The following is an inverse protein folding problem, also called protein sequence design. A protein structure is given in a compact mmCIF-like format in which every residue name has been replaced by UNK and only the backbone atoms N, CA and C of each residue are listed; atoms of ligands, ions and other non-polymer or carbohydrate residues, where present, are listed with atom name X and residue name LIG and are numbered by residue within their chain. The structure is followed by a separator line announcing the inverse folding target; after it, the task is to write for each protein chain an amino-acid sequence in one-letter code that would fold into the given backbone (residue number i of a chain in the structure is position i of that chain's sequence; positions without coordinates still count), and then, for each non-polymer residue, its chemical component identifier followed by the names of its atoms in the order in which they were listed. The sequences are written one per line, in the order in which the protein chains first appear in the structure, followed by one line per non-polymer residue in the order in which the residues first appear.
data_IF_831516718699
#
_entry.id   IF_831516718699
#
_cell.length_a   1.000
_cell.length_b   1.000
_cell.length_c   1.000
_cell.angle_alpha   90.00
_cell.angle_beta   90.00
_cell.angle_gamma   90.00
#
_symmetry.space_group_name_H-M   'P 1'
#
loop_
_entity.id
_entity.type
_entity.pdbx_description
1 polymer ?
#
# COMPACT_ATOMS: atom_id res chain seq x y z
N UNK A 1 -33.66 9.02 7.24
CA UNK A 1 -32.25 9.71 6.75
C UNK A 1 -31.44 8.86 6.72
N UNK A 2 -30.61 9.19 5.35
CA UNK A 2 -29.17 8.25 5.69
C UNK A 2 -28.29 7.85 6.60
N UNK A 3 -28.23 7.02 7.10
CA UNK A 3 -27.19 6.64 8.23
C UNK A 3 -26.03 7.10 7.83
N UNK A 4 -25.84 7.61 8.76
CA UNK A 4 -24.48 8.56 8.19
C UNK A 4 -23.12 7.29 8.42
N UNK A 5 -22.18 7.40 7.45
CA UNK A 5 -21.80 6.10 7.22
C UNK A 5 -20.05 5.98 7.68
N UNK A 6 -19.66 5.73 8.79
CA UNK A 6 -18.28 5.85 9.30
C UNK A 6 -17.70 4.58 8.67
N UNK A 7 -16.43 5.15 8.13
CA UNK A 7 -15.07 4.27 8.00
C UNK A 7 -14.25 4.36 8.17
N UNK A 8 -13.51 3.12 8.72
CA UNK A 8 -12.06 3.12 9.03
C UNK A 8 -11.20 2.13 8.33
N UNK A 9 -10.08 3.20 7.90
CA UNK A 9 -8.74 2.80 7.25
C UNK A 9 -7.57 2.59 7.90
N UNK A 10 -6.77 1.04 8.12
CA UNK A 10 -5.94 1.09 8.99
C UNK A 10 -4.86 0.14 8.17
N UNK A 11 -3.90 1.21 8.44
CA UNK A 11 -2.59 0.20 7.84
C UNK A 11 -1.94 0.23 8.93
N UNK A 12 -1.37 -1.20 8.89
CA UNK A 12 -0.51 -1.93 9.92
C UNK A 12 1.01 -1.92 9.45
N UNK A 13 1.52 -0.85 9.62
CA UNK A 13 3.43 -1.39 8.71
C UNK A 13 4.19 -1.33 9.51
N UNK A 14 5.30 -1.47 9.60
CA UNK A 14 6.46 -1.86 10.04
C UNK A 14 7.08 -1.35 11.29
N UNK A 15 7.22 -0.11 11.37
CA UNK A 15 7.31 0.71 12.09
C UNK A 15 6.53 1.46 13.03
N UNK A 16 5.50 1.73 12.45
CA UNK A 16 3.58 2.00 13.11
C UNK A 16 2.83 1.59 12.31
N UNK A 17 1.27 1.93 12.69
CA UNK A 17 0.08 1.34 12.60
C UNK A 17 -0.52 2.79 12.49
N UNK A 18 -0.91 3.25 10.99
CA UNK A 18 -1.85 4.39 10.81
C UNK A 18 -3.27 3.86 10.80
N UNK A 19 -4.64 5.26 11.34
CA UNK A 19 -5.62 4.61 11.38
C UNK A 19 -6.39 6.24 10.83
N UNK A 20 -6.83 6.24 9.40
CA UNK A 20 -8.12 7.34 9.28
C UNK A 20 -9.53 6.79 9.44
N UNK A 21 -9.86 7.66 10.02
CA UNK A 21 -11.95 7.82 10.14
C UNK A 21 -12.28 8.82 9.26
N UNK A 22 -12.91 8.27 8.35
CA UNK A 22 -13.77 9.39 7.70
C UNK A 22 -15.13 8.97 7.68
N UNK A 23 -16.03 9.96 7.70
CA UNK A 23 -17.57 9.65 7.53
C UNK A 23 -18.35 10.85 6.46
N UNK A 24 -18.91 9.45 5.98
CA UNK A 24 -19.58 10.68 4.73
C UNK A 24 -20.98 10.99 4.85
N UNK A 25 -21.17 12.30 4.78
CA UNK A 25 -22.41 12.86 5.35
C UNK A 25 -22.88 13.91 3.83
N UNK A 26 -23.63 13.68 3.39
CA UNK A 26 -24.56 14.69 2.52
C UNK A 26 -23.60 14.69 1.06
N UNK A 27 -23.07 13.50 0.43
CA UNK A 27 -21.94 13.49 -0.29
C UNK A 27 -20.66 14.06 -0.34
N UNK A 28 -20.15 14.62 0.90
CA UNK A 28 -19.27 15.06 1.28
C UNK A 28 -18.60 14.55 2.30
N UNK A 29 -17.13 13.94 2.65
CA UNK A 29 -16.31 13.28 2.86
C UNK A 29 -15.67 13.86 3.93
N UNK A 30 -15.63 13.67 5.21
CA UNK A 30 -15.16 14.48 6.30
C UNK A 30 -14.02 13.25 7.16
N UNK A 31 -12.75 13.98 7.62
CA UNK A 31 -12.08 13.42 8.37
C UNK A 31 -12.57 13.49 9.42
N UNK A 32 -12.86 12.67 10.71
CA UNK A 32 -13.30 13.03 12.03
C UNK A 32 -12.03 12.14 12.74
N UNK A 33 -11.53 11.51 12.63
CA UNK A 33 -10.79 10.69 13.27
C UNK A 33 -8.94 10.29 13.05
N UNK A 34 -7.85 10.67 13.06
CA UNK A 34 -6.61 9.86 12.79
C UNK A 34 -5.67 9.37 13.94
N UNK A 35 -5.24 8.22 14.04
CA UNK A 35 -4.55 7.84 14.51
C UNK A 35 -3.09 7.02 14.56
N UNK A 36 -2.23 7.27 15.58
CA UNK A 36 -0.54 6.72 14.92
C UNK A 36 0.07 5.77 16.53
N UNK A 37 0.44 4.88 16.21
CA UNK A 37 1.37 4.61 17.15
C UNK A 37 2.10 3.52 16.81
N UNK A 38 3.97 3.41 17.59
CA UNK A 38 4.94 3.02 16.88
C UNK A 38 4.37 1.10 17.11
N UNK A 39 5.09 0.41 16.23
CA UNK A 39 5.28 -0.81 16.09
C UNK A 39 6.32 -1.89 16.13
N UNK A 40 6.96 -2.63 16.96
CA UNK A 40 7.89 -3.24 16.91
C UNK A 40 7.53 -4.90 16.60
N UNK A 41 6.10 -5.30 16.65
CA UNK A 41 6.02 -6.59 16.20
C UNK A 41 6.20 -7.07 14.81
N UNK A 42 6.58 -6.05 14.05
CA UNK A 42 6.85 -6.47 12.28
C UNK A 42 7.95 -6.71 11.90
N UNK A 43 8.24 -7.30 11.06
CA UNK A 43 9.87 -7.28 9.90
C UNK A 43 9.58 -7.39 8.43
N UNK A 44 10.20 -6.49 8.15
CA UNK A 44 9.66 -6.45 6.10
C UNK A 44 8.08 -6.58 5.84
N UNK A 45 7.16 -6.25 6.79
CA UNK A 45 5.34 -5.75 6.28
C UNK A 45 5.11 -7.49 6.86
N UNK A 46 5.73 -8.26 7.49
CA UNK A 46 5.42 -9.66 8.45
C UNK A 46 5.49 -9.42 9.91
N UNK A 47 4.62 -9.82 10.25
CA UNK A 47 3.70 -10.10 11.87
C UNK A 47 5.30 -10.99 12.24
N UNK A 48 5.71 -10.78 13.55
CA UNK A 48 6.72 -11.38 14.20
C UNK A 48 7.00 -11.89 15.16
N UNK A 49 5.93 -10.70 16.02
CA UNK A 49 5.32 -10.70 17.79
C UNK A 49 3.92 -10.58 17.39
N UNK A 50 2.75 -11.08 17.85
CA UNK A 50 1.27 -11.04 18.14
C UNK A 50 1.18 -10.05 18.80
N UNK A 51 1.70 -10.12 19.93
CA UNK A 51 1.56 -9.08 21.47
C UNK A 51 1.74 -7.71 21.23
N UNK A 52 3.33 -7.38 20.67
CA UNK A 52 3.81 -6.14 20.36
C UNK A 52 2.74 -5.33 19.21
N UNK A 53 1.99 -6.48 17.70
CA UNK A 53 1.65 -5.69 17.27
C UNK A 53 -0.11 -5.82 17.24
N UNK A 54 -0.68 -6.40 18.11
CA UNK A 54 -2.15 -6.07 18.80
C UNK A 54 -2.12 -4.80 19.88
N UNK A 55 -1.19 -4.66 20.54
CA UNK A 55 -0.69 -3.51 21.37
C UNK A 55 -1.08 -2.06 20.46
N UNK A 56 0.03 -2.51 19.68
CA UNK A 56 0.17 -1.03 18.79
C UNK A 56 -1.39 -0.85 18.02
N UNK A 57 -2.02 -1.68 17.54
CA UNK A 57 -3.57 -1.57 16.46
C UNK A 57 -3.99 -1.16 17.87
N UNK A 58 -4.30 -1.52 19.21
CA UNK A 58 -5.03 -0.90 20.31
C UNK A 58 -5.12 0.08 20.35
N UNK A 59 -3.77 0.91 20.48
CA UNK A 59 -3.56 2.14 20.53
C UNK A 59 -4.01 3.40 19.82
N UNK A 60 -3.45 2.70 18.10
CA UNK A 60 -3.96 3.57 17.30
C UNK A 60 -5.95 3.47 17.00
N UNK A 61 -6.41 2.19 17.63
CA UNK A 61 -7.61 2.94 17.49
C UNK A 61 -8.19 3.68 18.57
N UNK A 62 -7.67 3.52 19.91
CA UNK A 62 -7.99 4.29 21.13
C UNK A 62 -8.04 5.71 20.87
N UNK A 63 -6.87 6.02 20.24
CA UNK A 63 -6.35 7.75 19.67
C UNK A 63 -7.48 8.15 18.39
N UNK A 64 -7.89 7.18 17.46
CA UNK A 64 -8.78 7.11 16.56
C UNK A 64 -10.53 7.12 16.92
N UNK A 65 -10.69 6.20 17.74
CA UNK A 65 -12.15 6.46 18.60
C UNK A 65 -12.12 8.04 19.28
N UNK A 66 -11.13 8.22 19.88
CA UNK A 66 -11.17 9.49 20.74
C UNK A 66 -11.32 11.00 20.13
N UNK A 67 -11.02 10.88 18.87
CA UNK A 67 -10.83 11.62 18.11
C UNK A 67 -12.33 11.56 17.55
N UNK A 68 -12.49 10.81 17.13
CA UNK A 68 -14.09 10.25 15.96
C UNK A 68 -15.10 10.45 17.03
N UNK A 69 -15.49 10.56 18.03
CA UNK A 69 -16.40 10.64 19.01
C UNK A 69 -17.64 9.17 18.88
N UNK A 70 -17.24 8.25 18.21
CA UNK A 70 -17.74 6.96 17.89
C UNK A 70 -16.78 5.38 18.20
N UNK A 71 -17.28 4.20 18.79
CA UNK A 71 -16.89 3.16 18.41
C UNK A 71 -16.63 2.73 17.14
N UNK A 72 -15.21 1.83 16.90
CA UNK A 72 -14.53 1.76 15.55
C UNK A 72 -14.93 0.10 15.58
N UNK A 73 -15.51 -0.56 15.29
CA UNK A 73 -16.06 -1.56 15.10
C UNK A 73 -15.81 -2.77 14.17
N UNK A 74 -15.33 -1.74 12.85
CA UNK A 74 -14.92 -2.69 11.82
C UNK A 74 -14.63 -1.77 10.89
N UNK A 75 -12.97 -2.42 9.82
CA UNK A 75 -12.06 -1.50 8.84
C UNK A 75 -11.57 -2.64 7.87
N UNK A 76 -11.25 -1.11 7.08
CA UNK A 76 -10.11 -2.01 5.72
C UNK A 76 -9.21 -2.09 5.93
N UNK A 77 -8.41 -3.04 6.04
CA UNK A 77 -6.90 -2.68 6.59
C UNK A 77 -6.27 -3.49 5.21
N UNK A 78 -4.84 -2.64 5.41
CA UNK A 78 -3.44 -2.47 4.30
C UNK A 78 -2.71 -3.76 4.46
N UNK A 79 -2.70 -4.38 3.37
CA UNK A 79 -1.99 -5.91 3.17
C UNK A 79 -0.63 -5.10 2.31
N UNK A 80 0.61 -5.31 3.09
CA UNK A 80 1.92 -4.84 2.19
C UNK A 80 2.87 -6.59 2.64
N UNK A 81 4.10 -5.78 2.41
CA UNK A 81 5.44 -7.10 3.03
C UNK A 81 5.75 -7.94 2.14
N UNK A 82 6.80 -8.31 1.77
CA UNK A 82 7.52 -8.73 0.96
C UNK A 82 7.21 -9.89 0.71
N UNK A 83 5.74 -11.22 1.71
CA UNK A 83 5.04 -11.90 1.28
C UNK A 83 4.04 -11.88 0.33
N UNK A 84 3.95 -10.27 -0.48
CA UNK A 84 3.36 -10.33 -1.48
C UNK A 84 3.62 -11.00 -3.16
N UNK A 85 3.01 -11.24 -4.05
CA UNK A 85 3.25 -11.75 -5.27
C UNK A 85 2.04 -10.80 -6.35
N UNK A 86 2.63 -10.87 -7.35
CA UNK A 86 1.65 -10.37 -8.61
C UNK A 86 1.90 -11.48 -9.52
N UNK A 87 1.42 -12.01 -10.16
CA UNK A 87 1.34 -12.85 -11.58
C UNK A 87 0.43 -12.40 -12.36
N UNK A 88 0.81 -12.67 -13.58
CA UNK A 88 -0.15 -12.51 -15.09
C UNK A 88 -1.56 -13.52 -15.14
N UNK A 89 -2.41 -13.32 -15.55
CA UNK A 89 -3.15 -14.46 -15.72
C UNK A 89 -3.85 -14.14 -16.91
N UNK A 90 -3.98 -15.33 -17.83
CA UNK A 90 -5.67 -15.17 -18.82
C UNK A 90 -6.23 -16.17 -18.65
N UNK A 91 -7.64 -15.74 -18.47
CA UNK A 91 -8.83 -16.30 -18.72
C UNK A 91 -9.26 -16.26 -19.97
N UNK A 92 -9.95 -17.51 -20.35
CA UNK A 92 -10.47 -17.59 -21.87
C UNK A 92 -12.24 -18.50 -21.97
N UNK A 93 -12.92 -17.70 -22.26
CA UNK A 93 -14.35 -18.81 -22.57
C UNK A 93 -14.70 -18.46 -23.59
N UNK A 94 -15.99 -19.29 -23.77
CA UNK A 94 -16.71 -19.10 -25.14
C UNK A 94 -17.88 -18.48 -24.97
N UNK A 95 -18.29 -17.31 -25.44
CA UNK A 95 -19.23 -16.30 -25.28
C UNK A 95 -21.01 -17.22 -25.07
N UNK A 96 -21.85 -17.06 -23.90
CA UNK A 96 -22.82 -18.05 -24.11
C UNK A 96 -23.89 -17.91 -24.76
N UNK A 97 -24.28 -16.83 -24.71
CA UNK A 97 -25.48 -16.25 -25.36
C UNK A 97 -25.55 -16.73 -27.11
N UNK A 98 -26.37 -17.05 -28.07
CA UNK A 98 -26.72 -17.68 -29.02
C UNK A 98 -26.32 -16.13 -29.99
N UNK A 99 -26.29 -14.95 -30.04
CA UNK A 99 -26.73 -14.11 -30.53
C UNK A 99 -25.37 -13.54 -30.44
N UNK A 100 -24.47 -14.36 -29.57
CA UNK A 100 -22.52 -13.56 -29.83
C UNK A 100 -22.48 -12.28 -28.64
N UNK A 101 -23.73 -11.89 -27.85
CA UNK A 101 -23.55 -10.74 -27.15
C UNK A 101 -22.79 -11.27 -26.05
N UNK A 102 -21.91 -10.24 -25.91
CA UNK A 102 -21.04 -10.56 -24.55
C UNK A 102 -21.88 -9.69 -23.77
N UNK A 103 -21.94 -10.34 -22.41
CA UNK A 103 -23.05 -10.04 -20.91
C UNK A 103 -21.94 -9.81 -19.97
N UNK A 104 -22.42 -9.15 -19.08
CA UNK A 104 -21.87 -9.18 -17.62
C UNK A 104 -21.93 -10.49 -17.18
N UNK A 105 -22.35 -11.28 -17.46
CA UNK A 105 -22.12 -13.17 -16.97
C UNK A 105 -21.25 -13.59 -17.95
N UNK A 106 -20.83 -13.51 -18.94
CA UNK A 106 -19.28 -13.68 -19.44
C UNK A 106 -18.35 -13.28 -19.13
N UNK A 107 -18.27 -12.00 -18.31
CA UNK A 107 -17.64 -11.14 -17.76
C UNK A 107 -17.34 -11.67 -16.79
N UNK A 108 -17.80 -11.80 -15.75
CA UNK A 108 -17.93 -12.84 -14.48
C UNK A 108 -16.94 -14.72 -14.81
N UNK A 109 -17.72 -14.93 -15.71
CA UNK A 109 -16.98 -16.21 -16.01
C UNK A 109 -15.67 -15.94 -16.31
N UNK A 110 -15.37 -15.08 -17.31
CA UNK A 110 -13.78 -14.93 -17.98
C UNK A 110 -13.10 -14.57 -16.64
N UNK A 111 -13.73 -13.60 -16.22
CA UNK A 111 -12.81 -13.43 -14.70
C UNK A 111 -12.07 -14.23 -13.38
N UNK A 112 -13.49 -15.62 -13.78
CA UNK A 112 -13.59 -16.91 -12.80
C UNK A 112 -12.17 -17.86 -13.50
N UNK A 113 -12.34 -17.60 -15.09
CA UNK A 113 -11.49 -18.71 -15.69
C UNK A 113 -10.07 -17.95 -15.29
N UNK A 114 -9.79 -16.62 -15.42
CA UNK A 114 -8.38 -15.77 -14.78
C UNK A 114 -7.99 -15.79 -13.64
N UNK A 115 -9.21 -16.11 -12.39
CA UNK A 115 -8.97 -16.81 -11.04
C UNK A 115 -8.46 -18.07 -11.11
N UNK A 116 -8.19 -18.96 -11.68
CA UNK A 116 -8.36 -20.35 -11.41
C UNK A 116 -6.61 -21.04 -12.14
N UNK A 117 -5.66 -20.12 -11.40
CA UNK A 117 -4.43 -20.45 -11.43
C UNK A 117 -4.08 -20.85 -10.32
N UNK A 118 -3.16 -22.10 -10.86
CA UNK A 118 -2.01 -22.45 -9.80
C UNK A 118 -1.57 -21.84 -8.95
N UNK A 119 -1.78 -21.15 -7.84
CA UNK A 119 -1.27 -20.52 -6.67
C UNK A 119 -0.57 -21.63 -6.36
N UNK A 120 0.91 -21.36 -5.69
CA UNK A 120 1.31 -22.16 -4.64
C UNK A 120 0.30 -22.50 -3.59
N UNK A 121 0.23 -23.92 -2.71
CA UNK A 121 -0.34 -24.09 -1.70
C UNK A 121 -0.71 -23.32 -0.34
N UNK A 122 0.21 -22.76 -0.12
CA UNK A 122 0.45 -21.27 0.83
C UNK A 122 0.51 -20.34 0.37
N UNK A 123 -0.51 -19.63 -0.50
CA UNK A 123 -1.00 -18.44 -0.86
C UNK A 123 -2.49 -18.46 -0.93
N UNK A 124 -2.93 -17.04 -1.14
CA UNK A 124 -4.52 -16.98 -1.05
C UNK A 124 -4.43 -15.66 -1.74
N UNK A 125 -5.54 -15.90 -2.76
CA UNK A 125 -5.71 -14.87 -3.77
C UNK A 125 -6.19 -13.46 -2.78
N UNK A 126 -5.80 -12.14 -2.65
CA UNK A 126 -6.49 -11.10 -2.01
C UNK A 126 -6.67 -10.06 -2.97
N UNK A 127 -6.41 -9.92 -4.49
CA UNK A 127 -7.32 -8.97 -5.94
C UNK A 127 -7.08 -9.82 -7.16
N UNK A 128 -7.87 -9.89 -7.91
CA UNK A 128 -7.88 -9.55 -8.83
C UNK A 128 -8.09 -8.56 -10.02
N UNK A 129 -7.05 -7.90 -10.71
CA UNK A 129 -7.23 -6.35 -11.32
C UNK A 129 -7.47 -7.13 -12.70
N UNK A 130 -8.33 -7.09 -13.65
CA UNK A 130 -8.53 -7.37 -15.71
C UNK A 130 -7.35 -5.82 -15.66
N UNK A 131 -6.95 -6.26 -16.92
CA UNK A 131 -5.56 -5.38 -17.66
C UNK A 131 -6.74 -4.89 -18.86
N UNK A 132 -7.04 -5.73 -19.10
CA UNK A 132 -7.53 -5.85 -20.83
C UNK A 132 -8.55 -7.08 -20.56
N UNK A 133 -9.49 -7.11 -22.10
CA UNK A 133 -10.20 -8.08 -22.52
C UNK A 133 -9.89 -8.12 -23.93
N UNK A 134 -9.97 -9.38 -24.41
CA UNK A 134 -9.71 -9.58 -25.84
C UNK A 134 -10.95 -10.37 -26.57
N UNK A 135 -11.17 -10.06 -27.44
CA UNK A 135 -12.96 -10.57 -28.43
C UNK A 135 -11.87 -10.63 -29.86
N UNK A 136 -12.44 -12.65 -29.95
CA UNK A 136 -11.62 -12.87 -31.36
C UNK A 136 -10.65 -12.81 -31.75
N UNK A 137 -9.30 -12.11 -30.94
CA UNK A 137 -8.46 -12.07 -30.94
C UNK A 137 -8.34 -10.07 -31.16
N UNK A 138 -9.13 -9.64 -31.18
CA UNK A 138 -8.92 -7.77 -30.78
C UNK A 138 -8.52 -7.32 -29.46
N UNK A 139 -7.29 -6.95 -29.38
CA UNK A 139 -6.55 -6.44 -27.98
C UNK A 139 -6.83 -5.01 -27.41
N UNK A 140 -7.08 -4.93 -26.46
CA UNK A 140 -6.91 -3.35 -25.65
C UNK A 140 -8.13 -3.43 -25.78
N UNK A 141 -9.48 -4.01 -25.65
CA UNK A 141 -10.52 -3.73 -24.87
C UNK A 141 -10.91 -3.92 -23.58
N UNK A 142 -11.19 -2.53 -23.43
CA UNK A 142 -11.77 -1.95 -21.50
C UNK A 142 -12.99 -2.59 -21.24
N UNK A 143 -13.99 -2.61 -21.39
CA UNK A 143 -15.33 -2.88 -22.13
C UNK A 143 -15.87 -3.71 -23.30
N UNK A 144 -16.09 -4.82 -22.91
CA UNK A 144 -16.64 -5.38 -24.09
C UNK A 144 -18.11 -5.78 -23.99
N UNK A 145 -18.94 -5.45 -22.95
CA UNK A 145 -20.22 -5.44 -22.78
C UNK A 145 -20.93 -4.95 -23.97
N UNK A 146 -21.88 -5.81 -24.42
CA UNK A 146 -22.37 -5.19 -25.34
C UNK A 146 -21.58 -5.72 -26.99
N UNK A 147 -20.39 -6.22 -27.20
CA UNK A 147 -19.68 -6.50 -27.86
C UNK A 147 -20.18 -7.71 -28.71
N UNK A 148 -20.26 -7.96 -29.67
CA UNK A 148 -20.18 -9.62 -30.52
C UNK A 148 -18.88 -10.10 -30.47
N UNK A 149 -18.67 -11.65 -30.11
CA UNK A 149 -17.95 -12.20 -30.31
C UNK A 149 -18.26 -13.75 -29.90
N UNK A 150 -17.27 -14.75 -30.37
CA UNK A 150 -17.53 -16.05 -30.02
C UNK A 150 -16.55 -16.40 -28.84
N UNK A 151 -15.63 -16.01 -28.60
CA UNK A 151 -14.08 -16.21 -28.21
C UNK A 151 -13.76 -14.92 -27.14
N UNK A 152 -14.10 -14.77 -25.76
CA UNK A 152 -13.74 -13.96 -24.41
C UNK A 152 -12.80 -14.03 -23.60
N UNK A 153 -11.63 -13.20 -23.86
CA UNK A 153 -10.16 -13.30 -23.23
C UNK A 153 -10.34 -12.52 -22.32
N UNK A 154 -9.27 -12.44 -21.15
CA UNK A 154 -9.03 -11.18 -19.92
C UNK A 154 -7.78 -11.85 -19.63
N UNK A 155 -6.95 -10.77 -19.99
CA UNK A 155 -5.60 -11.10 -19.02
C UNK A 155 -6.01 -9.91 -17.75
N UNK A 156 -5.36 -10.46 -16.65
CA UNK A 156 -5.58 -9.80 -15.01
C UNK A 156 -4.20 -9.97 -14.61
N UNK A 157 -3.89 -9.42 -13.68
CA UNK A 157 -3.14 -8.81 -12.84
C UNK A 157 -3.67 -9.88 -11.41
N UNK A 158 -3.15 -10.87 -11.00
CA UNK A 158 -3.85 -11.29 -9.69
C UNK A 158 -2.94 -11.16 -8.38
N UNK A 159 -3.07 -11.02 -7.63
CA UNK A 159 -2.17 -10.10 -6.50
C UNK A 159 -2.45 -11.71 -5.45
N UNK A 160 -1.43 -12.41 -4.92
CA UNK A 160 -1.97 -13.05 -3.90
C UNK A 160 -0.84 -12.81 -2.51
N UNK A 161 -1.22 -13.32 -1.58
CA UNK A 161 -0.07 -13.25 -0.24
C UNK A 161 -0.08 -14.83 0.03
N UNK A 162 1.20 -14.42 0.84
CA UNK A 162 1.26 -15.96 1.98
C UNK A 162 0.26 -16.03 2.94
N UNK A 163 -0.80 -17.56 2.97
CA UNK A 163 -1.38 -17.05 3.84
C UNK A 163 -1.46 -17.39 5.50
N UNK A 164 -0.15 -17.65 5.90
CA UNK A 164 0.32 -17.33 7.33
C UNK A 164 0.32 -16.08 7.57
N UNK A 165 1.31 -15.30 7.07
CA UNK A 165 1.04 -13.98 7.02
C UNK A 165 -0.64 -13.11 7.17
N UNK A 166 -1.17 -13.68 6.49
CA UNK A 166 -2.53 -13.18 6.18
C UNK A 166 -3.49 -13.20 7.99
N UNK A 167 -3.32 -14.77 7.69
CA UNK A 167 -3.48 -15.48 9.24
C UNK A 167 -3.44 -14.66 10.45
N UNK A 168 -2.09 -14.20 10.10
CA UNK A 168 -1.14 -13.51 11.35
C UNK A 168 -1.60 -12.23 11.51
N UNK A 169 -2.21 -11.65 10.65
CA UNK A 169 -2.76 -10.26 10.19
C UNK A 169 -3.87 -10.31 10.72
N UNK A 170 -4.46 -11.23 10.62
CA UNK A 170 -6.50 -11.15 10.80
C UNK A 170 -6.09 -11.52 12.05
N UNK A 171 -5.72 -12.60 13.01
CA UNK A 171 -4.80 -12.70 14.49
C UNK A 171 -4.88 -11.14 15.21
N UNK A 172 -4.21 -10.39 14.62
CA UNK A 172 -3.77 -9.31 15.59
C UNK A 172 -4.66 -8.40 15.37
N UNK A 173 -5.44 -8.55 14.41
CA UNK A 173 -6.73 -7.02 14.29
C UNK A 173 -8.14 -7.70 15.13
N UNK A 174 -8.13 -8.88 14.43
CA UNK A 174 -9.20 -9.50 15.74
C UNK A 174 -9.25 -9.40 17.24
N UNK A 175 -7.83 -9.77 17.38
CA UNK A 175 -7.46 -9.72 19.03
C UNK A 175 -7.42 -8.12 19.63
N UNK A 176 -7.80 -7.17 18.94
CA UNK A 176 -7.20 -5.93 18.84
C UNK A 176 -8.85 -5.24 19.12
N UNK A 177 -9.72 -6.17 18.98
CA UNK A 177 -11.31 -5.91 19.26
C UNK A 177 -11.91 -5.04 17.85
N UNK A 178 -11.45 -5.72 16.76
CA UNK A 178 -12.02 -4.61 15.21
C UNK A 178 -12.33 -6.41 14.35
N UNK A 179 -12.94 -6.21 13.61
CA UNK A 179 -13.36 -6.74 12.79
C UNK A 179 -13.07 -6.43 11.04
N UNK A 180 -12.97 -7.31 10.54
CA UNK A 180 -12.00 -7.06 8.80
C UNK A 180 -13.43 -6.78 7.87
N UNK A 181 -13.71 -5.53 7.31
CA UNK A 181 -14.43 -5.77 6.53
C UNK A 181 -14.28 -6.36 5.44
N UNK A 182 -12.65 -5.55 5.02
CA UNK A 182 -11.97 -5.97 3.80
C UNK A 182 -10.00 -6.09 3.43
N UNK A 183 -9.40 -7.24 3.17
CA UNK A 183 -8.07 -6.93 3.42
C UNK A 183 -7.93 -6.68 1.94
N UNK A 184 -7.14 -5.52 1.91
CA UNK A 184 -6.74 -4.65 0.45
C UNK A 184 -4.93 -4.23 0.85
N UNK A 185 -4.96 -5.02 -0.99
CA UNK A 185 -3.40 -4.67 -1.27
C UNK A 185 -3.18 -2.99 -0.84
N UNK A 186 -2.44 -3.01 -0.38
CA UNK A 186 -1.80 -1.11 0.11
C UNK A 186 -1.26 -0.61 -1.02
N UNK A 187 -0.30 -0.82 -2.34
CA UNK A 187 -0.16 0.09 -3.27
C UNK A 187 -1.67 0.62 -3.86
N UNK A 188 -2.75 -0.25 -4.13
CA UNK A 188 -3.93 -0.09 -4.64
C UNK A 188 -4.92 0.99 -3.81
N UNK A 189 -5.11 1.14 -2.46
CA UNK A 189 -5.49 1.72 -1.51
C UNK A 189 -4.67 3.47 -1.71
N UNK A 190 -2.84 3.56 -1.63
CA UNK A 190 -2.13 4.57 -1.97
C UNK A 190 -2.82 5.41 -3.53
N UNK A 191 -2.29 4.30 -3.97
CA UNK A 191 -2.69 5.05 -5.52
C UNK A 191 -4.26 5.80 -5.56
N UNK A 192 -5.39 5.54 -4.52
CA UNK A 192 -6.72 5.87 -4.79
C UNK A 192 -6.27 6.92 -4.48
N UNK A 193 -6.11 7.52 -2.84
CA UNK A 193 -5.72 8.84 -2.12
C UNK A 193 -5.02 9.70 -2.80
N UNK A 194 -3.90 9.53 -3.78
CA UNK A 194 -3.14 10.07 -4.09
C UNK A 194 -2.63 10.33 -5.68
N UNK A 195 -3.01 9.50 -6.29
CA UNK A 195 -2.56 9.49 -8.20
C UNK A 195 -4.06 10.01 -9.01
N UNK A 196 -3.99 10.48 -9.59
CA UNK A 196 -4.99 11.45 -10.24
C UNK A 196 -5.48 10.64 -11.76
N UNK A 197 -6.36 10.87 -12.34
CA UNK A 197 -6.49 9.68 -13.57
C UNK A 197 -5.64 10.14 -14.54
N UNK A 198 -5.35 11.67 -14.57
CA UNK A 198 -4.29 11.32 -15.63
C UNK A 198 -3.27 11.18 -15.83
N UNK A 199 -2.51 10.83 -14.33
CA UNK A 199 -1.48 10.88 -14.36
C UNK A 199 -1.35 8.23 -14.31
N UNK A 200 -2.43 8.22 -13.76
CA UNK A 200 -2.55 7.18 -14.51
C UNK A 200 -2.60 6.71 -15.90
N UNK A 201 -3.09 7.74 -16.76
CA UNK A 201 -3.63 7.25 -17.90
C UNK A 201 -1.98 7.92 -18.81
N UNK A 202 -1.20 8.43 -18.49
CA UNK A 202 -0.12 9.03 -19.24
C UNK A 202 1.05 8.18 -18.96
N UNK A 203 0.99 7.14 -17.49
CA UNK A 203 1.99 7.04 -17.19
C UNK A 203 2.40 7.58 -15.78
N UNK A 204 2.65 6.93 -14.47
CA UNK A 204 3.02 7.16 -13.08
C UNK A 204 3.55 5.76 -12.57
N UNK A 205 4.82 6.14 -11.61
CA UNK A 205 5.25 5.20 -11.50
C UNK A 205 4.98 5.61 -9.75
N UNK A 206 4.07 4.70 -8.97
CA UNK A 206 3.69 4.77 -7.17
C UNK A 206 5.11 4.28 -6.66
N UNK A 207 5.54 5.22 -5.70
CA UNK A 207 6.79 4.51 -4.73
C UNK A 207 6.56 4.66 -2.83
N UNK A 208 6.45 3.51 -2.45
CA UNK A 208 6.21 4.09 -1.19
C UNK A 208 7.58 3.50 -0.35
N UNK A 209 7.96 4.38 0.28
CA UNK A 209 9.05 3.86 1.00
C UNK A 209 8.80 3.47 2.25
N UNK A 210 8.54 2.35 2.87
CA UNK A 210 7.83 2.16 4.00
C UNK A 210 9.58 1.98 4.77
N UNK A 211 9.10 1.28 6.35
CA UNK A 211 10.57 1.48 6.63
C UNK A 211 11.19 0.07 6.95
N UNK A 212 10.25 -1.17 6.62
CA UNK A 212 11.18 -2.78 6.00
C UNK A 212 10.85 -2.65 4.65
N UNK A 213 10.04 -2.07 4.11
CA UNK A 213 9.82 -2.52 2.41
C UNK A 213 9.24 -1.44 2.00
N UNK A 214 9.50 -1.52 0.56
CA UNK A 214 9.36 -0.25 -0.79
C UNK A 214 8.76 -0.76 -1.37
N UNK A 215 7.21 -0.48 -1.48
CA UNK A 215 6.66 -1.01 -2.77
C UNK A 215 6.30 0.24 -3.65
N UNK A 216 6.34 -0.83 -5.33
CA UNK A 216 6.33 -0.23 -6.04
C UNK A 216 4.20 -0.76 -6.87
N UNK A 217 3.84 0.60 -7.41
CA UNK A 217 3.01 -0.06 -8.45
C UNK A 217 3.16 1.15 -9.56
N UNK A 218 2.76 0.50 -11.12
CA UNK A 218 3.22 1.04 -11.66
C UNK A 218 1.92 1.29 -12.96
N UNK A 219 1.24 2.50 -13.28
CA UNK A 219 0.54 2.71 -13.80
C UNK A 219 0.57 3.21 -15.22
N UNK A 220 -0.77 3.11 -15.96
CA UNK A 220 -0.59 3.36 -17.75
C UNK A 220 -1.84 3.46 -18.41
N UNK A 221 -2.31 3.47 -19.52
CA UNK A 221 -3.48 3.97 -19.48
C UNK A 221 -4.76 3.26 -18.67
N UNK A 222 -4.47 4.09 -17.65
CA UNK A 222 -5.45 4.08 -16.44
C UNK A 222 -5.42 2.46 -15.54
N UNK A 223 -4.85 1.90 -15.85
CA UNK A 223 -4.60 0.51 -15.40
C UNK A 223 -3.37 0.22 -14.03
N UNK A 224 -3.79 -0.68 -13.21
CA UNK A 224 -2.10 -1.08 -13.03
C UNK A 224 -1.19 -2.32 -13.64
N UNK A 225 -0.37 -1.51 -14.15
CA UNK A 225 0.41 -2.56 -15.46
C UNK A 225 1.29 -3.32 -14.64
N UNK A 226 1.71 -2.94 -13.46
CA UNK A 226 3.02 -3.71 -12.52
C UNK A 226 2.74 -3.31 -11.40
N UNK A 227 3.01 -4.36 -9.87
CA UNK A 227 3.23 -4.05 -9.03
C UNK A 227 4.82 -5.38 -8.10
N UNK A 228 5.40 -4.55 -7.28
CA UNK A 228 6.27 -5.48 -6.54
C UNK A 228 6.46 -4.69 -4.95
N UNK A 229 6.69 -5.17 -3.97
CA UNK A 229 7.32 -5.13 -2.68
C UNK A 229 8.52 -5.62 -2.69
N UNK A 230 9.67 -4.58 -2.52
CA UNK A 230 10.87 -5.11 -2.27
C UNK A 230 11.02 -5.15 -0.46
N UNK A 231 11.88 -5.98 -0.08
CA UNK A 231 11.93 -6.35 1.10
C UNK A 231 13.13 -5.22 1.92
N UNK A 232 13.21 -4.31 1.38
CA UNK A 232 14.10 -3.20 1.67
C UNK A 232 13.69 -1.88 2.05
N UNK A 233 13.61 -0.77 3.34
CA UNK A 233 13.20 0.47 2.87
C UNK A 233 13.91 1.22 4.12
N UNK A 234 13.67 2.03 4.61
CA UNK A 234 13.92 3.70 5.34
C UNK A 234 14.93 2.77 6.80
N UNK A 235 14.17 1.77 7.08
CA UNK A 235 14.87 1.65 8.42
C UNK A 235 16.22 0.58 7.89
N UNK A 236 16.52 0.34 6.98
CA UNK A 236 17.87 -0.43 6.67
C UNK A 236 18.81 1.33 6.46
N UNK A 237 18.65 2.37 6.00
CA UNK A 237 19.44 2.93 6.36
C UNK A 237 19.27 3.52 7.95
N UNK A 238 18.68 3.27 8.77
CA UNK A 238 19.10 3.66 10.21
C UNK A 238 20.15 2.73 10.63
N UNK A 239 19.70 0.88 9.95
CA UNK A 239 20.79 -0.12 10.32
C UNK A 239 22.20 0.08 10.00
N UNK A 240 22.20 0.72 9.11
CA UNK A 240 23.58 0.86 8.64
C UNK A 240 24.46 2.29 9.31
N UNK A 241 23.69 3.05 9.61
CA UNK A 241 23.89 4.40 10.49
C UNK A 241 24.33 3.85 11.63
N UNK A 242 23.66 2.88 12.39
CA UNK A 242 23.88 2.35 13.94
C UNK A 242 25.24 1.61 13.68
N UNK A 243 25.53 1.12 12.50
CA UNK A 243 26.56 -0.26 12.18
C UNK A 243 27.62 0.40 12.19
N UNK A 244 27.61 1.79 11.34
CA UNK A 244 28.99 2.74 10.82
C UNK A 244 29.11 3.70 11.76
N UNK A 245 28.68 3.74 12.79
CA UNK A 245 28.70 4.75 14.10
C UNK A 245 28.69 3.88 15.40
N UNK A 246 28.22 2.40 15.16
CA UNK A 246 28.39 1.93 16.35
C UNK A 246 27.16 2.60 17.62
N UNK A 247 26.44 3.10 17.16
CA UNK A 247 25.37 3.14 18.37
C UNK A 247 23.89 2.54 18.20
N UNK A 248 23.29 3.00 19.05
CA UNK A 248 21.71 2.41 19.04
C UNK A 248 21.35 2.38 17.93
N UNK A 249 20.39 1.89 17.47
CA UNK A 249 19.35 1.59 16.94
C UNK A 249 18.29 3.26 16.80
N UNK A 250 17.90 3.62 18.04
CA UNK A 250 16.88 4.66 18.20
C UNK A 250 18.00 5.90 18.15
N UNK A 251 19.31 5.76 18.45
CA UNK A 251 19.74 7.26 18.05
C UNK A 251 20.47 7.41 17.03
N UNK A 252 20.52 6.54 15.84
CA UNK A 252 20.12 6.31 14.56
C UNK A 252 19.64 6.96 13.63
N UNK A 253 18.30 6.25 14.28
CA UNK A 253 16.75 6.66 13.63
C UNK A 253 16.82 8.30 14.12
N UNK A 254 17.17 9.17 15.15
CA UNK A 254 17.26 10.39 15.26
C UNK A 254 17.73 11.08 14.80
N UNK A 255 19.21 10.58 14.14
CA UNK A 255 19.99 11.10 13.72
C UNK A 255 19.93 11.17 12.09
N UNK A 256 19.35 10.28 11.66
CA UNK A 256 18.76 10.17 10.05
C UNK A 256 17.37 11.05 10.15
N UNK A 257 16.41 11.14 11.00
CA UNK A 257 15.29 12.00 11.09
C UNK A 257 16.01 13.38 11.02
N UNK A 258 16.93 14.19 11.86
CA UNK A 258 17.56 15.44 12.20
C UNK A 258 18.30 15.90 10.76
N UNK A 259 19.08 14.63 10.52
CA UNK A 259 20.38 15.42 9.64
C UNK A 259 20.64 14.76 8.73
N UNK A 260 20.31 13.95 8.01
CA UNK A 260 19.61 12.71 7.00
C UNK A 260 19.61 13.60 5.74
N UNK A 261 19.98 13.62 4.49
CA UNK A 261 19.58 14.00 3.54
C UNK A 261 20.51 13.05 2.56
N UNK A 262 19.87 13.28 1.07
CA UNK A 262 20.56 12.00 0.09
C UNK A 262 21.58 13.19 -0.83
N UNK A 263 21.77 14.16 -0.72
CA UNK A 263 22.55 15.02 -1.45
C UNK A 263 24.00 15.40 -0.53
N UNK A 264 24.96 14.60 -1.05
CA UNK A 264 26.15 14.88 -0.06
C UNK A 264 26.75 16.15 -0.82
N UNK A 265 26.58 16.77 -1.71
CA UNK A 265 27.13 18.20 -2.55
C UNK A 265 26.08 19.42 -0.78
N UNK A 266 25.20 19.08 -0.23
CA UNK A 266 24.45 20.20 0.46
C UNK A 266 25.23 19.82 1.71
N UNK A 267 25.85 19.09 1.43
CA UNK A 267 27.31 19.00 3.50
C UNK A 267 28.44 19.60 3.47
N UNK A 268 28.74 19.95 4.13
CA UNK A 268 29.98 21.06 4.60
C UNK A 268 31.03 19.97 5.13
N UNK A 269 32.05 19.98 4.60
CA UNK A 269 33.26 19.16 5.23
C UNK A 269 33.39 19.45 6.77
N UNK A 270 33.18 20.31 7.24
CA UNK A 270 33.68 21.02 8.70
C UNK A 270 31.96 20.59 9.45
N UNK A 271 30.98 20.01 8.87
CA UNK A 271 30.25 19.73 9.73
C UNK A 271 30.04 18.45 10.51
N UNK A 272 29.79 18.55 11.88
CA UNK A 272 29.99 17.88 12.87
C UNK A 272 28.61 17.29 13.54
N UNK A 273 28.16 16.35 13.61
CA UNK A 273 27.36 15.70 14.35
C UNK A 273 27.74 15.51 15.49
N UNK A 274 26.93 15.75 17.14
CA UNK A 274 27.71 15.49 18.14
C UNK A 274 26.69 14.31 18.80
N UNK A 275 26.87 13.07 18.92
CA UNK A 275 26.00 11.80 19.59
C UNK A 275 25.61 12.00 20.64
N UNK A 276 26.32 12.83 21.87
CA UNK A 276 25.77 13.25 22.96
C UNK A 276 24.31 14.06 22.85
N UNK A 277 24.30 14.86 21.61
CA UNK A 277 22.95 15.31 21.70
C UNK A 277 21.59 14.45 22.01
N UNK A 278 21.92 13.09 21.24
CA UNK A 278 20.69 12.23 20.96
C UNK A 278 21.27 11.06 22.56
N UNK A 279 21.86 10.94 22.94
CA UNK A 279 22.73 9.89 23.34
C UNK A 279 23.54 10.66 24.79
N UNK A 280 23.24 10.82 25.57
CA UNK A 280 23.86 11.08 27.03
C UNK A 280 25.13 10.19 27.53
N UNK A 281 25.04 9.27 27.18
CA UNK A 281 25.97 8.00 27.30
C UNK A 281 27.61 8.38 25.80
N UNK A 282 27.13 9.38 25.26
CA UNK A 282 28.03 8.83 23.89
C UNK A 282 28.70 10.46 24.04
N UNK A 283 29.83 9.87 23.67
CA UNK A 283 30.81 11.12 23.76
C UNK A 283 31.41 11.77 22.17
N UNK A 284 31.00 10.94 21.48
CA UNK A 284 31.93 10.78 20.12
C UNK A 284 30.83 12.18 18.97
N UNK A 285 31.68 12.63 17.98
CA UNK A 285 31.53 13.51 17.52
C UNK A 285 31.95 12.85 16.36
N UNK A 286 30.69 12.90 14.94
CA UNK A 286 31.37 12.37 13.82
C UNK A 286 30.58 13.49 12.36
N UNK A 287 31.51 12.98 11.49
CA UNK A 287 31.10 14.23 10.51
C UNK A 287 30.12 13.91 9.91
N UNK A 288 28.95 14.79 9.90
CA UNK A 288 27.93 14.61 8.87
C UNK A 288 28.00 14.18 7.42
N UNK A 289 29.12 14.35 7.25
CA UNK A 289 29.17 13.67 5.03
C UNK A 289 29.12 12.33 5.47
N UNK A 290 30.18 11.54 6.54
CA UNK A 290 30.19 10.22 6.52
C UNK A 290 28.43 9.82 6.88
N UNK A 291 28.04 10.10 7.43
CA UNK A 291 27.02 10.01 7.80
C UNK A 291 25.71 10.00 6.28
N UNK A 292 25.76 11.08 5.67
CA UNK A 292 25.46 11.28 4.38
C UNK A 292 25.73 10.34 2.92
N UNK A 293 26.96 9.86 3.06
CA UNK A 293 27.63 9.03 2.24
C UNK A 293 27.05 7.35 2.81
N UNK A 294 26.69 6.97 3.92
CA UNK A 294 26.10 5.70 4.45
C UNK A 294 24.43 5.88 3.74
N UNK A 295 23.93 7.12 3.78
CA UNK A 295 22.29 7.40 3.61
C UNK A 295 22.36 6.82 1.60
N UNK A 296 23.23 7.06 1.13
CA UNK A 296 23.61 7.75 -0.36
C UNK A 296 23.61 6.14 -0.80
N UNK A 297 24.63 5.38 -0.17
CA UNK A 297 25.07 4.10 -0.90
C UNK A 297 23.79 3.65 -0.32
N UNK A 298 22.67 3.12 0.75
CA UNK A 298 21.58 2.83 0.93
C UNK A 298 20.71 3.05 -0.34
N UNK A 299 20.23 4.63 -0.20
CA UNK A 299 19.45 5.09 -1.53
C UNK A 299 19.77 4.06 -2.99
N UNK A 300 20.85 4.27 -3.60
CA UNK A 300 21.66 3.41 -4.64
C UNK A 300 20.80 2.02 -4.79
N UNK A 301 21.00 1.18 -3.53
CA UNK A 301 20.34 -0.30 -3.43
C UNK A 301 19.16 0.26 -3.92
N UNK A 302 18.01 0.97 -2.99
CA UNK A 302 17.06 0.82 -2.91
C UNK A 302 16.20 1.14 -4.41
N UNK A 303 16.86 2.12 -4.80
CA UNK A 303 17.18 2.98 -6.22
C UNK A 303 17.20 1.26 -7.46
N UNK A 304 18.56 1.02 -7.23
CA UNK A 304 18.71 -0.12 -8.20
C UNK A 304 17.45 -1.46 -8.35
N UNK A 305 16.82 -1.57 -7.03
CA UNK A 305 16.16 -2.11 -7.26
C UNK A 305 15.12 -1.69 -7.90
N UNK A 306 14.19 -0.75 -7.70
CA UNK A 306 13.45 0.11 -8.33
C UNK A 306 13.32 0.35 -9.25
N UNK A 307 14.39 0.25 -10.42
CA UNK A 307 15.06 0.53 -11.54
C UNK A 307 14.97 -0.96 -12.74
N UNK A 308 15.26 -1.57 -11.70
CA UNK A 308 15.29 -3.08 -12.03
C UNK A 308 13.64 -3.57 -12.78
N UNK A 309 12.86 -3.10 -11.27
CA UNK A 309 11.08 -3.73 -11.61
C UNK A 309 10.68 -2.99 -12.76
N UNK A 310 11.45 -1.27 -12.98
CA UNK A 310 10.96 -1.09 -14.36
C UNK A 310 11.61 -1.22 -15.55
N UNK A 311 12.38 -2.09 -15.55
CA UNK A 311 13.46 -2.72 -16.33
C UNK A 311 12.75 -3.61 -16.72
N UNK A 312 12.22 -4.63 -16.12
CA UNK A 312 11.52 -5.89 -16.09
C UNK A 312 10.16 -5.48 -17.03
N UNK A 313 9.33 -4.39 -16.82
CA UNK A 313 8.26 -4.17 -17.36
C UNK A 313 8.69 -3.17 -18.80
N UNK A 314 9.43 -3.04 -18.79
CA UNK A 314 10.40 -2.16 -20.15
C UNK A 314 9.48 -1.00 -20.35
N UNK A 315 9.94 -0.40 -18.94
CA UNK A 315 8.84 1.19 -18.39
C UNK A 315 10.48 1.95 -17.97
N UNK A 316 11.83 1.51 -18.02
CA UNK A 316 12.87 2.44 -17.62
C UNK A 316 12.80 3.78 -18.23
N UNK A 317 12.81 4.65 -17.54
CA UNK A 317 12.82 5.77 -18.55
C UNK A 317 11.91 6.49 -18.68
N UNK A 318 10.43 5.59 -19.37
CA UNK A 318 9.24 6.10 -20.10
C UNK A 318 8.18 6.15 -18.97
N UNK A 319 8.02 6.51 -18.57
CA UNK A 319 6.83 7.13 -17.14
C UNK A 319 6.64 8.46 -17.34
N UNK A 320 5.57 9.17 -18.23
CA UNK A 320 5.90 10.70 -18.48
C UNK A 320 5.11 11.40 -16.98
N UNK A 321 4.46 10.91 -16.46
CA UNK A 321 3.94 11.42 -15.14
C UNK A 321 5.14 11.82 -14.22
N UNK A 322 6.01 10.38 -14.32
CA UNK A 322 7.01 10.26 -13.35
C UNK A 322 7.31 9.11 -12.44
N UNK A 323 7.16 9.79 -10.87
CA UNK A 323 7.45 8.73 -9.73
C UNK A 323 6.79 9.65 -8.92
N UNK A 324 5.68 9.33 -8.30
CA UNK A 324 5.44 9.93 -7.00
C UNK A 324 5.78 9.04 -5.62
N UNK A 325 6.50 9.75 -4.61
CA UNK A 325 6.69 9.03 -3.17
C UNK A 325 5.67 9.23 -2.40
N UNK A 326 5.65 8.20 -1.34
CA UNK A 326 5.19 8.23 -0.32
C UNK A 326 5.50 7.67 0.78
N UNK A 327 5.35 6.99 1.86
CA UNK A 327 5.39 6.76 3.01
C UNK A 327 6.66 7.49 4.06
N UNK A 328 6.63 6.88 5.17
CA UNK A 328 7.60 7.54 5.96
C UNK A 328 9.39 8.01 5.59
N UNK A 329 9.47 7.15 4.91
CA UNK A 329 10.96 7.41 3.62
C UNK A 329 11.03 8.57 2.83
N UNK A 330 9.92 8.97 2.82
CA UNK A 330 10.10 9.92 1.28
C UNK A 330 9.88 11.31 2.16
N UNK A 331 10.21 11.28 3.23
CA UNK A 331 10.77 12.70 3.96
C UNK A 331 11.77 12.94 3.98
N UNK A 332 12.91 12.13 3.83
CA UNK A 332 14.25 12.01 3.75
C UNK A 332 14.88 13.19 2.80
N UNK A 333 15.34 14.39 3.56
CA UNK A 333 16.25 15.46 2.87
C UNK A 333 16.67 15.10 1.44
N UNK A 334 16.58 15.80 0.05
CA UNK A 334 16.80 15.27 -1.47
C UNK A 334 16.53 14.33 -2.06
N UNK A 335 15.73 13.52 -1.54
CA UNK A 335 15.02 12.16 -2.10
C UNK A 335 14.82 12.67 -3.59
N UNK A 336 13.71 13.19 -3.54
CA UNK A 336 13.32 14.04 -4.84
C UNK A 336 14.62 13.74 -6.24
N UNK A 337 15.48 14.79 -5.65
CA UNK A 337 16.41 14.88 -6.60
C UNK A 337 17.13 13.78 -6.96
N UNK A 338 17.66 13.39 -5.70
CA UNK A 338 18.47 11.83 -6.35
C UNK A 338 17.32 11.42 -6.99
N UNK A 339 16.08 10.80 -6.83
CA UNK A 339 15.25 10.05 -7.82
C UNK A 339 15.41 10.66 -9.50
N UNK A 340 15.29 11.76 -9.47
CA UNK A 340 16.06 12.59 -10.68
C UNK A 340 16.66 12.17 -11.50
N UNK A 341 17.71 11.90 -10.34
CA UNK A 341 19.16 12.00 -11.26
C UNK A 341 19.27 10.26 -11.33
N UNK A 342 18.60 9.70 -10.77
CA UNK A 342 19.00 8.13 -10.81
C UNK A 342 17.66 7.22 -11.74
N UNK A 343 17.09 7.31 -11.22
CA UNK A 343 15.53 6.72 -12.52
C UNK A 343 15.49 8.04 -13.69
N UNK A 344 15.84 8.86 -14.13
CA UNK A 344 15.88 9.91 -15.47
C UNK A 344 14.16 10.08 -15.49
N UNK A 345 13.59 10.18 -14.22
CA UNK A 345 11.96 10.33 -14.52
C UNK A 345 11.67 11.58 -13.81
N UNK A 346 10.77 12.41 -14.16
CA UNK A 346 10.30 13.42 -13.15
C UNK A 346 9.94 12.70 -11.62
N UNK A 347 9.84 13.82 -10.52
CA UNK A 347 9.77 13.09 -8.97
C UNK A 347 8.82 14.09 -8.49
N UNK A 348 8.05 13.66 -7.56
CA UNK A 348 7.64 14.93 -6.45
C UNK A 348 6.90 13.42 -5.22
N UNK A 349 6.97 14.12 -3.87
CA UNK A 349 6.03 13.87 -2.86
C UNK A 349 4.53 14.02 -3.29
N UNK A 350 4.15 12.74 -3.17
CA UNK A 350 2.44 12.92 -3.40
C UNK A 350 1.70 12.84 -1.97
N UNK A 351 0.92 13.85 -1.79
CA UNK A 351 -0.43 13.87 -0.53
C UNK A 351 -1.36 13.42 -1.10
N UNK A 352 -2.56 13.38 -0.42
CA UNK A 352 -4.24 13.07 -0.94
C UNK A 352 -4.46 14.27 -1.38
N UNK A 353 -5.24 13.62 -2.38
CA UNK A 353 -5.55 14.78 -3.31
C UNK A 353 -7.06 15.38 -3.03
N UNK A 354 -8.09 14.53 -2.19
CA UNK A 354 -9.16 15.29 -1.65
C UNK A 354 -9.26 16.47 -1.09
N UNK A 355 -10.05 17.23 -1.32
CA UNK A 355 -10.82 18.50 -0.43
C UNK A 355 -11.42 17.65 0.57
N UNK A 356 -10.98 17.29 1.28
CA UNK A 356 -11.46 16.67 2.87
C UNK A 356 -11.81 17.78 3.63
N UNK A 357 -12.82 17.77 3.86
CA UNK A 357 -13.68 18.48 5.01
C UNK A 357 -13.16 18.20 6.47
N UNK A 358 -12.63 18.95 7.08
CA UNK A 358 -11.98 18.92 8.55
C UNK A 358 -10.64 18.31 8.71
N UNK A 359 -10.40 17.89 9.78
CA UNK A 359 -8.86 17.99 9.88
C UNK A 359 -7.58 18.21 9.30
N UNK A 360 -7.61 18.68 8.43
CA UNK A 360 -6.88 18.68 7.28
C UNK A 360 -5.08 18.95 7.36
N UNK A 361 -4.70 19.80 8.64
CA UNK A 361 -3.54 19.74 9.00
C UNK A 361 -2.68 18.49 9.50
N UNK A 362 -3.11 17.42 9.99
CA UNK A 362 -2.57 16.33 10.22
C UNK A 362 -2.40 15.23 9.61
N UNK A 363 -3.38 15.68 7.68
CA UNK A 363 -2.80 14.81 6.79
C UNK A 363 -2.21 15.02 5.60
N UNK A 364 -1.61 16.35 5.74
CA UNK A 364 -0.33 16.57 4.71
C UNK A 364 1.10 15.57 5.19
N UNK A 365 0.86 14.65 6.18
CA UNK A 365 2.24 14.10 6.13
C UNK A 365 1.75 12.75 5.16
N UNK A 366 2.46 12.70 4.54
CA UNK A 366 2.26 11.20 3.17
C UNK A 366 2.42 9.92 4.10
N UNK A 367 2.82 9.64 5.48
CA UNK A 367 2.72 8.80 6.49
C UNK A 367 1.04 8.21 6.46
N UNK A 368 0.01 8.89 5.96
CA UNK A 368 -1.08 8.87 6.44
C UNK A 368 -2.13 8.62 5.10
N UNK A 369 -1.09 8.32 4.26
CA UNK A 369 -1.36 8.48 2.63
C UNK A 369 -2.09 6.69 2.88
N UNK A 370 -1.81 6.15 2.74
CA UNK A 370 -2.78 4.52 2.48
C UNK A 370 -3.92 4.63 3.43
N UNK A 371 -3.37 4.93 4.99
CA UNK A 371 -4.79 4.96 5.97
C UNK A 371 -5.96 5.47 5.25
N UNK A 372 -6.08 6.97 4.80
CA UNK A 372 -6.58 7.36 3.65
C UNK A 372 -7.24 7.07 2.59
N UNK A 373 -6.24 6.10 2.07
CA UNK A 373 -6.66 4.78 0.57
C UNK A 373 -7.66 4.45 1.45
N UNK A 374 -7.29 3.58 2.27
CA UNK A 374 -8.58 2.31 2.32
C UNK A 374 -9.32 2.58 3.25
N UNK A 375 -9.74 4.50 3.79
CA UNK A 375 -10.94 4.96 4.17
C UNK A 375 -11.38 5.17 3.35
N UNK A 376 -11.22 5.48 2.13
CA UNK A 376 -11.72 5.87 0.73
C UNK A 376 -11.82 4.68 0.26
N UNK A 377 -11.34 3.82 -0.05
CA UNK A 377 -11.73 2.72 -0.36
C UNK A 377 -13.14 1.94 0.06
N UNK A 378 -12.85 2.07 1.45
CA UNK A 378 -14.45 1.49 1.86
C UNK A 378 -15.50 2.51 1.83
N UNK A 379 -15.30 3.54 2.00
CA UNK A 379 -16.64 4.44 1.37
C UNK A 379 -16.95 4.43 -0.41
N UNK A 380 -16.10 3.76 -0.99
CA UNK A 380 -16.63 3.39 -2.42
C UNK A 380 -17.14 2.39 -2.38
N UNK A 381 -16.78 1.06 -1.77
CA UNK A 381 -17.08 0.06 -1.88
C UNK A 381 -18.79 -0.09 -1.42
N UNK A 382 -19.25 0.97 -0.28
CA UNK A 382 -20.85 0.82 -0.18
C UNK A 382 -21.68 1.86 -1.00
N UNK A 383 -20.97 2.78 -1.48
CA UNK A 383 -21.70 3.44 -2.47
C UNK A 383 -21.98 2.44 -3.86
N UNK A 384 -21.82 1.33 -3.99
CA UNK A 384 -21.99 0.38 -4.73
C UNK A 384 -23.81 0.15 -5.20
N UNK A 385 -24.72 0.58 -4.08
CA UNK A 385 -26.15 0.46 -4.17
C UNK A 385 -26.53 2.00 -5.80
N UNK A 386 -25.70 2.81 -5.97
CA UNK A 386 -26.18 3.67 -7.21
C UNK A 386 -24.81 3.76 -8.24
N UNK A 387 -25.72 3.27 -9.38
CA UNK A 387 -25.27 3.82 -10.59
C UNK A 387 -23.86 4.13 -11.12
N UNK A 388 -23.50 3.18 -12.56
CA UNK A 388 -22.33 3.81 -13.42
C UNK A 388 -20.92 3.60 -13.17
N UNK A 389 -20.41 2.70 -12.10
CA UNK A 389 -18.91 2.11 -12.26
C UNK A 389 -19.33 0.84 -12.45
N UNK A 390 -18.80 -0.02 -13.16
CA UNK A 390 -18.63 -1.40 -13.35
C UNK A 390 -18.56 -2.44 -12.05
N UNK A 391 -18.94 -2.98 -12.34
CA UNK A 391 -19.50 -3.89 -10.36
C UNK A 391 -17.93 -4.82 -10.90
N UNK A 392 -17.09 -4.78 -10.03
CA UNK A 392 -16.52 -5.76 -9.64
C UNK A 392 -16.51 -6.14 -8.72
N UNK A 393 -17.15 -7.51 -8.88
CA UNK A 393 -17.64 -8.64 -7.85
C UNK A 393 -16.28 -8.97 -7.39
N UNK A 394 -15.80 -8.52 -6.62
CA UNK A 394 -14.70 -8.85 -5.53
C UNK A 394 -15.13 -9.69 -5.00
N UNK A 395 -14.93 -11.25 -4.93
CA UNK A 395 -15.39 -12.81 -4.43
C UNK A 395 -15.13 -12.54 -3.01
N UNK A 396 -16.59 -12.30 -2.51
CA UNK A 396 -16.68 -12.72 -0.87
C UNK A 396 -15.88 -13.42 -0.39
N UNK A 397 -14.89 -12.63 0.58
CA UNK A 397 -13.80 -13.99 1.75
C UNK A 397 -14.52 -14.64 2.23
N UNK A 398 -15.61 -15.25 1.96
CA UNK A 398 -16.49 -16.10 2.72
C UNK A 398 -15.91 -17.72 3.31
N UNK A 399 -14.63 -17.84 2.85
CA UNK A 399 -14.25 -19.03 3.20
C UNK A 399 -13.52 -19.26 4.44
N UNK A 400 -12.97 -17.91 5.04
CA UNK A 400 -12.02 -17.98 6.20
C UNK A 400 -13.11 -17.61 7.16
N UNK A 401 -14.49 -16.75 6.94
CA UNK A 401 -15.01 -16.30 8.17
C UNK A 401 -16.03 -17.06 8.63
N UNK A 402 -16.35 -18.25 8.15
CA UNK A 402 -16.96 -19.99 8.47
C UNK A 402 -16.69 -20.66 9.03
N UNK A 403 -15.31 -20.94 8.74
CA UNK A 403 -14.29 -21.91 9.38
C UNK A 403 -13.77 -21.13 10.87
N UNK A 404 -13.42 -20.03 10.84
CA UNK A 404 -13.00 -19.68 12.32
C UNK A 404 -14.03 -19.87 13.35
N UNK A 405 -15.45 -19.49 12.81
CA UNK A 405 -16.33 -19.50 13.93
C UNK A 405 -17.21 -21.25 13.87
N UNK A 406 -16.58 -22.11 12.84
CA UNK A 406 -16.21 -23.70 13.30
C UNK A 406 -16.05 -24.25 14.18
N UNK A 407 -14.54 -23.58 14.46
CA UNK A 407 -13.46 -24.26 15.44
C UNK A 407 -13.24 -24.03 16.53
N UNK A 408 -14.36 -22.38 16.86
CA UNK A 408 -14.71 -22.01 18.88
C UNK A 408 -16.04 -23.21 19.03
N UNK A 409 -16.68 -23.94 18.52
CA UNK A 409 -18.13 -24.52 18.57
C UNK A 409 -16.98 -25.92 19.33
N UNK A 410 -16.28 -26.50 18.97
CA UNK A 410 -15.64 -27.45 19.49
C UNK A 410 -14.65 -27.48 20.37
N UNK A 411 -14.51 -26.23 21.35
CA UNK A 411 -13.84 -26.16 22.68
C UNK A 411 -14.14 -25.73 23.88
N UNK A 412 -15.77 -25.41 23.81
CA UNK A 412 -16.59 -25.24 25.31
C UNK A 412 -16.89 -26.74 25.99
N UNK A 413 -16.40 -26.77 27.12
CA UNK A 413 -17.95 -27.56 27.94
C UNK A 413 -18.94 -27.52 27.89
#
# INVERSE_FOLDING_TARGET
MAKDQVVLGLDVGTSKVTACVGQLKEGVIGIIGVGKANNSGMRKGMIVDIEDSVSAISAVLEEAERMAGVPLTSAYIGLGGSHISAVTSKGVIAVSRADGEISTSDIDRVLDAARAIALPPNREIIHVIPKNFLVDGQTNIKDPIGMTGIRLESETLVIGGSTSAIKNLTKCVTQAGLDINELVFAPLATAKSLLSKRQKEIGVLLVDIGAGTTSIAAFEEGDLIACSILPIGSMHITNDIAIGLRISLETAEKIKIKYGTALIEKVRDSEKIDIGDFDPEETQKVERKYVTQIIEARLVEIFSLIKDELKKIGKDGMLPAGVIFTGGGCKLDGLVDFSKEYLRLPAQIGYPMLEISGMVDKLDDPMYVTSVGLMLWGLDGSNVNSSNSFNWNLGKFDGIIDKAKGIFKHFMP
#
